data_IF_481881443039
#
_entry.id   IF_481881443039
#
_cell.length_a   1.000
_cell.length_b   1.000
_cell.length_c   1.000
_cell.angle_alpha   90.00
_cell.angle_beta   90.00
_cell.angle_gamma   90.00
#
_symmetry.space_group_name_H-M   'P 1'
#
loop_
_entity.id
_entity.type
_entity.pdbx_description
1 polymer ?
#
# COMPACT_ATOMS: atom_id res chain seq x y z
N UNK A 1 8.82 19.50 22.85
CA UNK A 1 10.50 19.77 22.07
C UNK A 1 9.87 19.04 20.98
N UNK A 2 10.26 19.91 19.33
CA UNK A 2 9.95 19.22 18.51
C UNK A 2 11.06 18.28 18.14
N UNK A 3 10.96 16.86 17.69
CA UNK A 3 11.78 15.99 17.30
C UNK A 3 12.43 16.43 15.78
N UNK A 4 13.91 15.87 16.32
CA UNK A 4 15.22 15.52 15.24
C UNK A 4 14.69 15.14 14.18
N UNK A 5 14.62 15.61 12.81
CA UNK A 5 14.79 14.59 12.13
C UNK A 5 15.62 12.99 12.00
N UNK A 6 16.53 13.10 12.19
CA UNK A 6 17.02 11.66 12.43
C UNK A 6 16.31 10.78 13.84
N UNK A 7 15.55 11.65 14.52
CA UNK A 7 14.47 11.02 15.59
C UNK A 7 13.13 10.79 15.03
N UNK A 8 13.04 11.49 13.58
CA UNK A 8 11.81 11.03 12.72
C UNK A 8 12.20 10.52 12.06
N UNK A 9 13.25 10.08 10.92
CA UNK A 9 13.55 9.23 10.93
C UNK A 9 13.72 7.64 11.52
N UNK A 10 14.00 7.33 12.74
CA UNK A 10 13.98 6.44 13.45
C UNK A 10 12.74 5.99 13.97
N UNK A 11 11.75 6.95 14.29
CA UNK A 11 10.69 6.51 14.56
C UNK A 11 9.47 5.81 13.70
N UNK A 12 10.06 6.48 12.56
CA UNK A 12 9.35 6.23 11.50
C UNK A 12 9.45 4.67 10.60
N UNK A 13 10.86 4.53 10.79
CA UNK A 13 11.33 3.15 10.11
C UNK A 13 10.79 1.87 11.02
N UNK A 14 10.95 2.36 12.69
CA UNK A 14 10.76 1.45 13.88
C UNK A 14 9.32 1.40 13.56
N UNK A 15 8.34 1.99 13.37
CA UNK A 15 6.74 2.04 13.36
C UNK A 15 6.68 1.14 12.46
N UNK A 16 7.36 1.17 10.70
CA UNK A 16 7.21 0.54 9.02
C UNK A 16 7.49 -1.05 9.81
N UNK A 17 8.10 -1.51 10.42
CA UNK A 17 8.50 -2.62 10.95
C UNK A 17 7.71 -3.22 11.75
N UNK A 18 7.35 -2.59 12.71
CA UNK A 18 6.27 -3.28 13.73
C UNK A 18 5.25 -3.62 12.89
N UNK A 19 4.37 -2.37 11.99
CA UNK A 19 3.47 -2.65 11.56
C UNK A 19 3.56 -4.01 10.41
N UNK A 20 4.52 -4.41 9.63
CA UNK A 20 5.12 -5.53 8.88
C UNK A 20 4.64 -6.67 10.14
N UNK A 21 5.75 -6.74 10.99
CA UNK A 21 5.05 -7.54 11.41
C UNK A 21 3.98 -8.16 12.31
N UNK A 22 2.81 -7.17 12.19
CA UNK A 22 1.48 -7.15 12.56
C UNK A 22 1.14 -7.65 11.86
N UNK A 23 1.25 -7.34 10.47
CA UNK A 23 0.31 -7.88 9.48
C UNK A 23 0.93 -8.98 9.42
N UNK A 24 1.53 -9.23 9.26
CA UNK A 24 2.50 -10.97 8.88
C UNK A 24 2.03 -12.07 9.98
N UNK A 25 1.72 -11.60 10.98
CA UNK A 25 1.31 -12.58 11.98
C UNK A 25 0.15 -12.67 11.87
N UNK A 26 -0.44 -11.84 11.47
CA UNK A 26 -2.30 -11.77 11.60
C UNK A 26 -2.58 -12.92 10.35
N UNK A 27 -2.07 -12.12 9.18
CA UNK A 27 -2.13 -13.05 8.03
C UNK A 27 -1.60 -14.94 8.33
N UNK A 28 -0.22 -15.07 9.06
CA UNK A 28 -0.25 -16.40 9.22
C UNK A 28 -1.34 -16.91 9.90
N UNK A 29 -1.90 -16.53 10.30
CA UNK A 29 -2.92 -17.06 11.78
C UNK A 29 -4.27 -17.11 10.96
N UNK A 30 -4.93 -16.23 9.79
CA UNK A 30 -5.91 -16.24 8.84
C UNK A 30 -5.39 -17.59 7.86
N UNK A 31 -4.27 -17.63 7.73
CA UNK A 31 -3.98 -18.64 6.33
C UNK A 31 -3.52 -19.94 7.24
N UNK A 32 -2.62 -20.10 8.16
CA UNK A 32 -2.40 -21.26 8.67
C UNK A 32 -1.02 -21.40 7.84
N UNK A 33 -0.23 -20.82 7.02
CA UNK A 33 0.80 -20.68 6.52
C UNK A 33 1.78 -20.26 7.42
N UNK A 34 2.82 -19.64 6.09
CA UNK A 34 4.36 -18.70 7.13
C UNK A 34 4.35 -18.25 6.37
N UNK A 35 4.88 -16.96 6.00
CA UNK A 35 6.23 -15.70 5.56
C UNK A 35 7.86 -16.19 4.82
N UNK A 36 7.80 -16.35 3.69
CA UNK A 36 8.99 -16.46 3.44
C UNK A 36 9.34 -14.91 3.55
N UNK A 37 10.97 -14.57 3.64
CA UNK A 37 11.34 -13.26 4.09
C UNK A 37 12.91 -13.45 3.43
N UNK A 38 12.69 -11.98 2.42
CA UNK A 38 14.33 -11.74 1.71
C UNK A 38 14.31 -10.51 1.68
N UNK A 39 15.95 -10.10 2.45
CA UNK A 39 16.27 -9.29 2.32
C UNK A 39 17.16 -8.87 1.15
N UNK A 40 17.00 -7.43 0.59
CA UNK A 40 17.26 -7.25 -0.50
C UNK A 40 18.43 -5.53 -0.40
N UNK A 41 19.32 -5.20 -0.91
CA UNK A 41 20.14 -3.61 -0.72
C UNK A 41 19.46 -3.05 -1.85
N UNK A 42 19.82 -1.79 -1.60
CA UNK A 42 19.63 -0.54 -2.38
C UNK A 42 21.06 -0.34 -2.68
N UNK A 43 20.83 0.53 -4.41
CA UNK A 43 22.46 0.92 -5.06
C UNK A 43 22.85 1.83 -4.31
N UNK A 44 21.79 2.86 -3.68
CA UNK A 44 22.64 3.88 -2.99
C UNK A 44 23.17 3.71 -1.52
N UNK A 45 22.29 3.44 -0.44
CA UNK A 45 22.54 3.00 1.23
C UNK A 45 21.07 2.29 1.55
N UNK A 46 21.31 1.61 2.25
CA UNK A 46 20.14 0.46 3.39
C UNK A 46 19.44 0.12 2.12
N UNK A 47 18.15 -0.51 2.27
CA UNK A 47 17.81 -1.52 1.33
C UNK A 47 16.05 -2.02 1.84
N UNK A 48 15.88 -3.17 1.98
CA UNK A 48 14.32 -3.65 2.35
C UNK A 48 14.04 -4.99 2.65
N UNK A 49 13.09 -5.48 2.90
CA UNK A 49 12.76 -7.15 2.91
C UNK A 49 11.39 -7.13 2.52
N UNK A 50 11.65 -8.56 1.87
CA UNK A 50 10.44 -9.16 0.72
C UNK A 50 9.74 -9.95 1.69
N UNK A 51 8.73 -10.19 2.36
CA UNK A 51 7.54 -10.63 2.95
C UNK A 51 7.09 -11.27 2.03
N UNK A 52 6.95 -12.63 2.09
CA UNK A 52 5.33 -13.40 0.90
C UNK A 52 5.01 -14.67 1.72
N UNK A 53 4.17 -14.57 1.68
CA UNK A 53 2.92 -15.64 2.40
C UNK A 53 2.11 -16.12 0.39
N UNK A 54 2.05 -17.73 0.30
CA UNK A 54 1.17 -18.17 -0.58
C UNK A 54 0.56 -19.65 0.37
N UNK A 55 -0.84 -19.27 0.18
CA UNK A 55 -1.41 -20.19 1.30
C UNK A 55 -2.89 -20.64 0.83
N UNK A 56 -3.51 -20.97 1.75
CA UNK A 56 -4.92 -21.37 1.73
C UNK A 56 -5.86 -20.65 1.41
N UNK A 57 -5.84 -19.54 1.95
CA UNK A 57 -6.36 -18.36 1.88
C UNK A 57 -5.83 -17.18 0.89
N UNK A 58 -4.64 -17.20 1.03
CA UNK A 58 -4.16 -16.01 0.59
C UNK A 58 -3.31 -16.77 -0.82
N UNK A 59 -3.85 -16.66 -2.01
CA UNK A 59 -3.24 -16.64 -3.24
C UNK A 59 -1.69 -16.23 -3.03
N UNK A 60 -1.36 -15.43 -2.95
CA UNK A 60 -0.66 -14.45 -2.53
C UNK A 60 -0.68 -13.21 -2.06
N UNK A 61 -0.03 -13.14 -0.59
CA UNK A 61 0.27 -11.61 0.12
C UNK A 61 1.56 -11.33 0.00
N UNK A 62 2.17 -10.14 -0.40
CA UNK A 62 3.28 -9.78 -0.16
C UNK A 62 2.85 -8.16 0.99
N UNK A 63 4.26 -8.34 1.72
CA UNK A 63 4.58 -7.10 3.10
C UNK A 63 5.86 -7.10 3.50
N UNK A 64 6.25 -5.53 2.09
CA UNK A 64 7.70 -5.13 1.89
C UNK A 64 7.50 -4.07 2.90
N UNK A 65 9.24 -3.74 3.55
CA UNK A 65 8.99 -2.90 3.61
C UNK A 65 10.74 -2.34 3.27
N UNK A 66 10.79 -1.32 3.40
CA UNK A 66 12.23 -0.35 3.07
C UNK A 66 12.79 0.47 3.83
N UNK A 67 14.14 1.04 3.68
CA UNK A 67 14.42 2.33 4.18
C UNK A 67 15.86 2.32 3.59
N UNK A 68 15.96 3.17 2.61
CA UNK A 68 17.08 3.82 2.09
C UNK A 68 17.20 5.19 1.48
N UNK A 69 18.62 5.52 1.63
CA UNK A 69 18.70 6.79 0.45
C UNK A 69 19.74 6.53 -0.26
N UNK A 70 19.88 8.12 -1.08
CA UNK A 70 20.62 8.11 -2.12
C UNK A 70 20.37 9.48 -2.54
N UNK A 71 20.65 9.43 -3.78
CA UNK A 71 20.23 10.93 -5.05
C UNK A 71 19.85 10.55 -5.71
N UNK A 72 18.67 12.04 -6.08
CA UNK A 72 17.95 11.87 -7.47
C UNK A 72 18.51 11.82 -8.11
N UNK A 73 17.91 11.14 -9.94
CA UNK A 73 18.72 12.15 -10.79
C UNK A 73 18.16 13.25 -11.19
N UNK A 74 18.73 13.90 -12.28
CA UNK A 74 18.56 15.21 -12.97
C UNK A 74 17.15 15.14 -13.44
N UNK A 75 16.48 13.99 -13.92
CA UNK A 75 15.33 14.01 -14.38
C UNK A 75 14.09 13.75 -13.71
N UNK A 76 14.50 13.53 -12.17
CA UNK A 76 13.65 13.42 -11.17
C UNK A 76 13.57 14.10 -10.22
N UNK A 77 14.79 15.18 -9.78
CA UNK A 77 15.09 16.41 -8.80
C UNK A 77 14.02 17.84 -9.41
N UNK A 78 13.71 17.64 -10.47
CA UNK A 78 12.85 18.52 -11.20
C UNK A 78 11.18 18.52 -10.69
N UNK A 79 11.19 17.61 -9.86
CA UNK A 79 9.98 16.91 -9.62
C UNK A 79 9.81 16.48 -8.29
N UNK A 80 10.50 16.54 -7.37
CA UNK A 80 10.39 15.92 -6.10
C UNK A 80 10.50 17.51 -4.85
N UNK A 81 9.73 17.69 -4.33
CA UNK A 81 9.79 18.35 -3.12
C UNK A 81 11.41 18.51 -2.26
N UNK A 82 11.76 19.64 -2.11
CA UNK A 82 12.76 20.07 -1.26
C UNK A 82 14.01 19.52 -2.34
N UNK A 83 14.49 19.00 -3.22
CA UNK A 83 15.20 18.68 -4.09
C UNK A 83 16.27 20.42 -4.38
N UNK A 84 15.54 21.36 -4.15
CA UNK A 84 16.17 22.30 -4.94
C UNK A 84 17.93 22.93 -4.65
N UNK A 85 18.06 22.45 -3.21
CA UNK A 85 19.47 22.66 -2.78
C UNK A 85 19.95 21.54 -3.25
N UNK A 86 19.83 20.33 -2.94
CA UNK A 86 20.39 19.31 -2.83
C UNK A 86 19.49 18.33 -3.34
N UNK A 87 20.21 16.78 -4.19
CA UNK A 87 19.42 16.01 -4.96
C UNK A 87 18.94 14.89 -3.60
N UNK A 88 19.91 14.87 -2.56
CA UNK A 88 19.73 14.02 -1.29
C UNK A 88 18.38 13.39 -0.89
N UNK A 89 17.78 12.28 -0.63
CA UNK A 89 16.75 11.69 0.21
C UNK A 89 17.16 10.64 1.01
N UNK A 90 16.22 10.43 1.45
CA UNK A 90 16.17 9.34 2.90
C UNK A 90 14.38 9.09 2.69
N UNK A 91 14.37 8.15 2.85
CA UNK A 91 12.99 7.27 2.63
C UNK A 91 12.95 5.46 3.33
N UNK A 92 11.42 5.70 3.93
CA UNK A 92 11.54 4.67 4.63
C UNK A 92 9.77 4.26 4.66
N UNK A 93 9.54 3.07 4.07
CA UNK A 93 7.96 2.67 4.07
C UNK A 93 7.66 1.65 4.19
N UNK A 94 6.35 0.76 4.28
CA UNK A 94 5.77 -0.41 4.27
C UNK A 94 4.70 -0.29 3.14
N UNK A 95 4.76 -1.70 2.11
CA UNK A 95 3.91 -1.72 1.46
C UNK A 95 3.22 -3.45 1.10
N UNK A 96 1.96 -3.47 1.11
CA UNK A 96 1.56 -4.71 1.24
C UNK A 96 -0.05 -4.91 0.14
N UNK A 97 0.52 -5.97 -0.85
CA UNK A 97 -1.03 -6.49 -1.52
C UNK A 97 -0.99 -7.73 -1.10
N UNK A 98 -2.77 -7.84 -0.92
CA UNK A 98 -2.86 -9.00 -0.53
C UNK A 98 -3.90 -9.78 -1.97
N UNK A 99 -3.47 -11.25 -2.60
CA UNK A 99 -4.66 -11.40 -3.70
C UNK A 99 -5.12 -12.82 -3.00
N UNK A 100 -6.24 -12.69 -2.77
CA UNK A 100 -7.00 -14.04 -2.33
C UNK A 100 -7.00 -15.49 -3.00
N UNK A 101 -7.80 -16.37 -2.54
CA UNK A 101 -7.74 -17.81 -3.32
C UNK A 101 -9.36 -17.54 -3.23
N UNK A 102 -10.32 -17.34 -2.99
CA UNK A 102 -11.59 -17.12 -2.91
C UNK A 102 -11.93 -15.83 -3.20
N UNK A 103 -13.07 -15.68 -4.82
CA UNK A 103 -13.38 -14.46 -5.30
C UNK A 103 -14.07 -13.96 -4.21
N UNK A 104 -14.63 -14.24 -3.01
CA UNK A 104 -15.79 -13.85 -2.66
C UNK A 104 -14.74 -12.79 -1.68
N UNK A 105 -13.52 -13.00 -1.15
CA UNK A 105 -12.58 -11.72 -0.44
C UNK A 105 -12.02 -10.92 -1.30
N UNK A 106 -12.30 -9.97 -1.27
CA UNK A 106 -11.48 -8.62 -1.81
C UNK A 106 -10.20 -8.94 -2.23
N UNK A 107 -9.37 -8.13 -2.85
CA UNK A 107 -8.10 -7.69 -2.57
C UNK A 107 -7.69 -6.76 -2.32
N UNK A 108 -6.77 -6.38 -1.76
CA UNK A 108 -5.94 -5.26 -0.32
C UNK A 108 -4.99 -4.84 -0.52
N UNK A 109 -4.76 -3.62 -1.19
CA UNK A 109 -3.37 -2.70 -1.53
C UNK A 109 -3.38 -1.38 -0.13
N UNK A 110 -1.91 -1.63 0.55
CA UNK A 110 -1.89 -0.59 1.78
C UNK A 110 -0.38 -0.40 1.22
N UNK A 111 0.01 1.00 1.64
CA UNK A 111 1.02 1.36 1.24
C UNK A 111 1.14 2.76 2.22
N UNK A 112 2.35 3.24 3.25
CA UNK A 112 2.58 3.89 3.88
C UNK A 112 4.13 4.64 3.91
N UNK A 113 4.98 5.96 3.72
CA UNK A 113 5.82 6.18 3.82
C UNK A 113 6.39 7.47 4.32
N UNK A 114 7.01 7.50 4.77
CA UNK A 114 8.05 8.66 4.89
C UNK A 114 9.65 9.10 4.11
N UNK A 115 9.03 10.31 3.61
CA UNK A 115 10.17 10.72 2.91
C UNK A 115 10.85 12.06 3.44
N UNK A 116 11.92 12.10 3.23
CA UNK A 116 12.83 13.30 3.73
C UNK A 116 14.05 13.67 2.41
N UNK A 117 13.81 14.89 2.52
CA UNK A 117 14.80 15.53 1.69
C UNK A 117 15.08 17.01 1.95
N UNK A 118 15.26 18.17 1.99
CA UNK A 118 15.29 19.21 2.02
C UNK A 118 13.91 19.51 3.06
N UNK A 119 12.71 19.13 2.78
CA UNK A 119 11.19 19.15 3.22
C UNK A 119 11.48 18.06 3.83
N UNK A 120 10.51 17.23 4.43
CA UNK A 120 9.88 16.16 5.02
C UNK A 120 8.47 16.19 5.04
N UNK A 121 7.89 14.64 4.29
CA UNK A 121 6.23 14.46 4.65
C UNK A 121 6.09 13.17 4.68
N UNK A 122 4.71 12.85 4.62
CA UNK A 122 4.27 11.29 4.71
C UNK A 122 3.58 11.32 3.15
N UNK A 123 3.45 9.74 3.14
CA UNK A 123 2.25 9.80 1.96
C UNK A 123 2.11 7.81 1.69
N UNK A 124 0.97 7.89 1.35
CA UNK A 124 0.42 6.59 1.44
C UNK A 124 -0.96 6.38 1.14
N UNK A 125 -1.62 5.28 1.28
CA UNK A 125 -3.00 4.90 1.04
C UNK A 125 -3.39 3.55 1.52
N UNK A 126 -4.67 3.02 1.39
CA UNK A 126 -5.06 1.68 1.38
C UNK A 126 -6.48 1.67 0.15
N UNK A 127 -6.82 0.63 -0.33
CA UNK A 127 -7.52 1.03 -1.39
C UNK A 127 -8.01 -0.69 -1.43
N UNK A 128 -9.36 -0.95 -1.60
CA UNK A 128 -10.15 -2.14 -1.82
C UNK A 128 -10.59 -2.72 -3.14
N UNK A 129 -10.19 -4.23 -4.15
CA UNK A 129 -10.51 -4.49 -5.32
C UNK A 129 -10.87 -5.34 -4.58
N UNK A 130 -12.72 -5.65 -4.60
CA UNK A 130 -13.73 -6.77 -4.59
C UNK A 130 -13.67 -6.99 -6.66
N UNK A 131 -13.80 -8.38 -6.40
CA UNK A 131 -14.07 -9.52 -7.68
C UNK A 131 -15.57 -9.68 -7.89
N UNK A 132 -15.98 -9.80 -7.06
CA UNK A 132 -17.77 -9.56 -6.93
C UNK A 132 -17.89 -8.70 -6.13
N UNK A 133 -19.11 -7.79 -6.78
CA UNK A 133 -19.70 -6.55 -6.51
C UNK A 133 -19.93 -6.92 -4.66
N UNK A 134 -20.07 -6.01 -4.06
CA UNK A 134 -20.55 -6.14 -1.98
C UNK A 134 -20.62 -4.81 -1.81
N UNK A 135 -22.08 -4.37 -1.64
CA UNK A 135 -22.26 -2.64 -1.38
C UNK A 135 -22.26 -2.74 -0.18
N UNK A 136 -22.34 -3.48 0.63
CA UNK A 136 -22.40 -3.43 2.16
C UNK A 136 -21.13 -3.99 2.40
N UNK A 137 -20.11 -4.35 2.00
CA UNK A 137 -18.78 -4.72 2.78
C UNK A 137 -18.11 -3.15 1.85
N UNK A 138 -18.13 -2.75 0.88
CA UNK A 138 -17.85 -1.20 0.20
C UNK A 138 -18.29 -0.37 1.77
N UNK A 139 -19.26 -0.44 1.63
CA UNK A 139 -20.06 0.51 2.72
C UNK A 139 -19.34 0.45 3.89
N UNK A 140 -19.20 -0.72 4.35
CA UNK A 140 -18.10 -0.72 5.90
C UNK A 140 -16.64 -0.61 5.41
N UNK A 141 -16.15 -1.07 4.95
CA UNK A 141 -14.64 -0.13 4.21
C UNK A 141 -14.46 1.68 4.58
N UNK A 142 -15.89 1.89 3.74
CA UNK A 142 -15.73 3.54 3.60
C UNK A 142 -15.68 4.01 4.83
N UNK A 143 -16.84 3.51 5.22
CA UNK A 143 -17.23 4.01 7.01
C UNK A 143 -15.84 3.88 8.02
N UNK A 144 -15.12 2.75 8.01
CA UNK A 144 -13.90 2.75 9.03
C UNK A 144 -12.53 3.56 8.50
N UNK A 145 -12.61 3.59 7.26
CA UNK A 145 -11.07 4.89 6.52
C UNK A 145 -12.01 6.21 7.13
N UNK A 146 -13.42 6.30 6.99
CA UNK A 146 -13.59 7.73 7.48
C UNK A 146 -13.72 7.58 9.00
N UNK A 147 -14.11 6.68 10.10
CA UNK A 147 -13.66 6.67 11.34
C UNK A 147 -11.98 7.20 11.43
N UNK A 148 -11.13 6.52 11.02
CA UNK A 148 -9.64 6.99 11.30
C UNK A 148 -9.43 8.68 10.39
N UNK A 149 -10.06 8.79 9.71
CA UNK A 149 -9.34 10.02 9.15
C UNK A 149 -10.02 11.05 10.15
N UNK A 150 -11.31 10.44 10.05
CA UNK A 150 -11.81 11.84 11.18
C UNK A 150 -11.35 12.15 12.45
N UNK A 151 -10.67 11.31 13.24
CA UNK A 151 -9.58 11.52 14.42
C UNK A 151 -8.76 12.49 13.77
N UNK A 152 -8.09 13.18 13.24
CA UNK A 152 -7.23 13.72 12.97
C UNK A 152 -7.54 15.04 11.84
N UNK A 153 -8.78 14.88 10.98
CA UNK A 153 -9.14 16.27 10.37
C UNK A 153 -10.65 15.24 9.82
N UNK A 154 -11.47 16.15 9.94
CA UNK A 154 -12.77 16.38 9.01
C UNK A 154 -12.92 15.78 8.03
N UNK A 155 -11.77 16.35 6.72
CA UNK A 155 -11.75 16.86 5.70
C UNK A 155 -10.73 15.46 4.87
N UNK A 156 -10.21 15.03 6.20
CA UNK A 156 -9.09 14.25 5.45
C UNK A 156 -9.58 13.01 4.88
N UNK A 157 -10.90 12.47 5.21
CA UNK A 157 -11.62 11.51 4.00
C UNK A 157 -12.39 11.54 2.87
N UNK A 158 -12.87 13.04 2.78
CA UNK A 158 -13.16 13.82 1.51
C UNK A 158 -12.13 13.82 0.36
N UNK A 159 -11.40 14.45 0.77
CA UNK A 159 -9.75 14.83 -0.07
C UNK A 159 -9.34 13.58 -0.36
N UNK A 160 -9.03 12.73 0.16
CA UNK A 160 -8.21 11.46 0.72
C UNK A 160 -9.05 10.60 -0.43
N UNK A 161 -10.47 10.32 -0.33
CA UNK A 161 -11.02 9.89 -1.27
C UNK A 161 -11.25 10.12 -2.81
N UNK A 162 -11.44 11.33 -3.01
CA UNK A 162 -11.31 11.97 -4.33
C UNK A 162 -9.75 11.79 -4.76
N UNK A 163 -9.18 11.93 -4.24
CA UNK A 163 -7.27 11.12 -4.71
C UNK A 163 -7.40 10.01 -4.99
N UNK A 164 -7.52 9.48 -4.00
CA UNK A 164 -7.56 7.62 -4.61
C UNK A 164 -8.45 7.22 -5.59
N UNK A 165 -9.92 7.86 -5.94
CA UNK A 165 -10.56 8.01 -6.87
C UNK A 165 -9.66 8.07 -8.52
N UNK A 166 -9.46 8.87 -8.45
CA UNK A 166 -9.03 10.07 -9.58
C UNK A 166 -7.66 9.08 -9.70
N UNK A 167 -6.52 8.95 -8.52
CA UNK A 167 -5.16 7.86 -8.74
C UNK A 167 -5.45 6.63 -9.34
N UNK A 168 -6.58 5.95 -8.83
CA UNK A 168 -6.35 4.37 -9.46
C UNK A 168 -7.59 3.99 -10.45
N UNK A 169 -7.99 5.12 -11.27
CA UNK A 169 -8.72 5.19 -12.37
C UNK A 169 -8.07 4.49 -13.52
N UNK A 170 -8.55 3.75 -14.61
CA UNK A 170 -8.13 3.12 -15.71
C UNK A 170 -8.22 3.80 -16.82
N UNK A 171 -7.81 5.24 -17.25
CA UNK A 171 -8.09 5.83 -18.38
C UNK A 171 -8.50 5.06 -19.76
N UNK A 172 -7.53 4.21 -19.91
CA UNK A 172 -7.53 3.17 -20.85
C UNK A 172 -8.67 2.20 -21.29
N UNK A 173 -9.54 2.28 -20.16
CA UNK A 173 -10.56 1.15 -19.92
C UNK A 173 -11.92 2.15 -19.66
N UNK A 174 -11.75 3.34 -19.10
CA UNK A 174 -12.72 4.01 -18.66
C UNK A 174 -13.38 3.50 -17.13
N UNK A 175 -12.78 3.12 -16.66
CA UNK A 175 -13.38 2.05 -15.22
C UNK A 175 -12.03 2.51 -13.82
N UNK A 176 -12.61 2.48 -12.51
CA UNK A 176 -12.06 2.62 -11.47
C UNK A 176 -11.56 1.55 -11.53
N UNK A 177 -9.95 1.02 -11.09
CA UNK A 177 -9.15 -0.27 -10.92
C UNK A 177 -10.34 -1.08 -9.25
N UNK A 178 -10.74 -0.33 -8.38
CA UNK A 178 -11.99 -1.35 -7.87
C UNK A 178 -12.88 -0.06 -7.09
N UNK A 179 -12.89 0.06 -5.58
CA UNK A 179 -13.92 0.85 -4.98
C UNK A 179 -13.64 1.88 -3.95
N UNK A 180 -12.28 2.14 -4.92
CA UNK A 180 -11.42 3.36 -4.42
C UNK A 180 -10.79 2.57 -2.47
N UNK A 181 -10.82 4.20 -2.06
CA UNK A 181 -10.46 4.20 -0.09
C UNK A 181 -9.84 5.21 -0.16
N UNK A 182 -8.80 5.28 0.57
CA UNK A 182 -8.24 6.56 0.66
C UNK A 182 -6.28 6.80 0.24
N UNK A 183 -6.31 8.09 -0.33
CA UNK A 183 -4.49 7.75 -0.93
C UNK A 183 -4.33 9.71 -0.64
N UNK A 184 -3.12 10.03 -0.20
CA UNK A 184 -2.22 11.29 0.72
C UNK A 184 -0.94 11.20 0.11
N UNK A 185 -0.68 12.39 -0.60
CA UNK A 185 0.93 12.54 -0.62
C UNK A 185 0.78 13.59 -0.18
N UNK A 186 2.35 13.99 -0.11
CA UNK A 186 3.08 15.76 0.63
C UNK A 186 2.37 15.84 1.92
N UNK A 187 2.02 14.85 3.04
CA UNK A 187 1.38 15.21 4.25
C UNK A 187 2.15 15.98 5.30
N UNK A 188 1.90 16.78 5.25
CA UNK A 188 3.05 17.92 6.10
C UNK A 188 2.27 19.02 7.04
N UNK A 189 1.57 18.42 7.56
CA UNK A 189 0.53 20.04 8.39
C UNK A 189 1.20 20.86 9.50
N UNK A 190 2.69 20.83 9.48
CA UNK A 190 3.69 21.44 10.38
C UNK A 190 3.59 20.98 11.59
N UNK A 191 2.82 19.92 11.83
CA UNK A 191 2.79 18.89 13.11
C UNK A 191 2.92 17.42 12.90
N UNK A 192 4.79 17.11 13.12
CA UNK A 192 4.67 15.86 12.50
C UNK A 192 4.28 14.76 13.23
N UNK A 193 4.41 14.54 14.29
CA UNK A 193 3.32 13.64 15.86
C UNK A 193 2.10 13.49 15.32
N UNK A 194 1.23 14.70 15.00
CA UNK A 194 -0.20 14.46 14.37
C UNK A 194 0.22 14.19 13.03
N UNK A 195 0.51 13.98 11.83
CA UNK A 195 0.84 13.79 11.04
C UNK A 195 1.07 12.08 11.15
N UNK A 196 2.26 11.85 11.92
CA UNK A 196 2.48 10.55 12.09
C UNK A 196 1.52 9.39 12.98
N UNK A 197 0.96 9.93 13.81
CA UNK A 197 -0.33 9.56 14.66
C UNK A 197 -1.42 9.28 13.50
N UNK A 198 -1.75 9.81 12.63
CA UNK A 198 -2.69 9.53 11.37
C UNK A 198 -1.95 8.47 10.43
N UNK A 199 -1.07 8.29 10.24
CA UNK A 199 -0.63 7.25 9.24
C UNK A 199 -0.36 6.07 10.25
N UNK A 200 -0.18 5.93 11.33
CA UNK A 200 -0.67 5.12 12.65
C UNK A 200 -1.79 4.46 12.36
N UNK A 201 -2.51 5.39 12.79
CA UNK A 201 -4.26 4.93 13.05
C UNK A 201 -4.39 4.04 11.36
N UNK A 202 -4.18 4.79 10.60
CA UNK A 202 -4.37 4.23 9.15
C UNK A 202 -4.01 2.89 9.12
N UNK A 203 -2.80 2.72 9.02
CA UNK A 203 -1.83 1.22 9.20
C UNK A 203 -3.12 0.63 10.30
N UNK A 204 -2.97 0.56 11.89
CA UNK A 204 -3.76 -0.04 12.75
C UNK A 204 -5.82 -0.41 11.86
N UNK A 205 -6.04 0.35 11.39
CA UNK A 205 -7.58 0.63 10.92
C UNK A 205 -7.39 -0.56 9.21
N UNK A 206 -6.83 -0.25 8.79
CA UNK A 206 -6.76 -1.11 7.77
C UNK A 206 -6.22 -2.67 8.43
N UNK A 207 -5.24 -2.68 9.22
CA UNK A 207 -5.06 -4.81 9.65
C UNK A 207 -6.50 -5.12 10.16
N UNK A 208 -7.14 -4.34 10.98
CA UNK A 208 -8.02 -4.69 11.55
C UNK A 208 -9.38 -5.01 10.42
N UNK A 209 -9.60 -4.32 9.32
CA UNK A 209 -10.95 -3.95 8.23
C UNK A 209 -9.91 -5.34 7.53
N UNK A 210 -8.97 -5.90 6.76
CA UNK A 210 -8.87 -7.16 6.35
C UNK A 210 -8.69 -8.15 7.09
N UNK A 211 -8.28 -8.19 8.77
CA UNK A 211 -8.63 -9.38 9.36
C UNK A 211 -10.37 -9.52 9.37
N UNK A 212 -11.32 -8.42 9.35
CA UNK A 212 -12.28 -8.71 9.38
C UNK A 212 -12.97 -9.20 8.20
N UNK A 213 -13.06 -8.78 7.28
CA UNK A 213 -13.11 -9.18 5.62
C UNK A 213 -12.37 -10.32 5.40
N UNK A 214 -11.53 -10.47 5.85
CA UNK A 214 -10.89 -12.27 5.51
C UNK A 214 -11.50 -13.13 6.22
N UNK A 215 -11.92 -12.64 7.38
CA UNK A 215 -12.49 -14.12 8.56
C UNK A 215 -13.81 -14.45 8.10
N UNK A 216 -14.85 -13.04 8.33
CA UNK A 216 -16.21 -13.45 7.46
C UNK A 216 -16.65 -14.00 6.25
N UNK A 217 -15.20 -14.03 5.68
CA UNK A 217 -15.63 -14.62 4.12
C UNK A 217 -14.84 -15.39 3.30
N UNK A 218 -13.75 -16.29 3.76
CA UNK A 218 -12.68 -16.67 3.47
C UNK A 218 -12.93 -18.15 3.29
N UNK A 219 -14.08 -18.86 4.05
CA UNK A 219 -14.94 -20.06 3.97
C UNK A 219 -16.47 -19.87 3.26
N UNK A 220 -16.60 -18.51 2.73
CA UNK A 220 -18.05 -18.63 1.88
C UNK A 220 -17.66 -19.35 0.74
N UNK A 221 -18.85 -20.40 0.02
CA UNK A 221 -18.21 -21.17 -1.56
C UNK A 221 -18.48 -19.95 -2.71
N UNK A 222 -17.62 -20.52 -3.53
CA UNK A 222 -18.02 -19.52 -4.79
C UNK A 222 -17.85 -20.58 -6.39
N UNK A 223 -17.85 -20.27 -7.24
CA UNK A 223 -18.42 -20.72 -8.60
C UNK A 223 -17.34 -20.56 -8.97
N UNK A 224 -17.11 -21.27 -10.43
CA UNK A 224 -16.08 -21.44 -11.14
C UNK A 224 -15.88 -20.11 -12.38
N UNK A 225 -17.38 -19.58 -12.61
CA UNK A 225 -17.39 -17.99 -12.98
C UNK A 225 -17.17 -17.02 -12.20
N UNK A 226 -17.48 -16.87 -10.75
CA UNK A 226 -16.82 -16.36 -10.05
C UNK A 226 -15.00 -15.85 -10.01
N UNK A 227 -14.89 -17.05 -10.20
CA UNK A 227 -13.16 -17.34 -9.89
C UNK A 227 -12.73 -16.33 -11.63
N UNK A 228 -13.40 -16.73 -12.65
CA UNK A 228 -12.78 -16.21 -14.20
C UNK A 228 -13.24 -14.46 -13.84
N UNK A 229 -14.55 -14.05 -13.05
CA UNK A 229 -14.39 -13.09 -12.97
C UNK A 229 -13.44 -12.50 -12.45
N UNK A 230 -12.71 -13.38 -11.22
CA UNK A 230 -11.52 -12.66 -10.40
C UNK A 230 -10.51 -12.51 -11.17
N UNK A 231 -10.22 -13.73 -11.75
CA UNK A 231 -9.05 -13.68 -12.71
C UNK A 231 -8.87 -12.27 -13.91
N UNK A 232 -10.16 -11.90 -14.16
CA UNK A 232 -10.53 -10.87 -15.11
C UNK A 232 -10.38 -9.49 -14.45
N UNK A 233 -10.71 -9.77 -12.94
CA UNK A 233 -10.34 -8.14 -12.45
C UNK A 233 -8.83 -8.05 -11.79
N UNK A 234 -8.04 -9.26 -11.87
CA UNK A 234 -6.51 -9.27 -11.78
C UNK A 234 -5.91 -8.46 -13.22
N UNK A 235 -6.27 -8.91 -14.13
CA UNK A 235 -5.93 -7.81 -15.14
C UNK A 235 -6.07 -7.10 -15.43
N UNK A 236 -6.97 -6.33 -14.71
CA UNK A 236 -7.18 -4.60 -14.89
C UNK A 236 -6.31 -4.11 -13.48
N UNK A 237 -6.23 -5.22 -12.51
CA UNK A 237 -5.02 -4.86 -11.68
C UNK A 237 -3.48 -4.78 -12.19
N UNK A 238 -3.25 -5.38 -12.58
CA UNK A 238 -2.03 -5.63 -13.70
C UNK A 238 -2.03 -4.73 -14.48
N UNK A 239 -3.02 -3.82 -15.46
CA UNK A 239 -3.17 -2.71 -16.27
C UNK A 239 -2.60 -1.95 -15.57
N UNK A 240 -3.26 -1.57 -14.55
CA UNK A 240 -2.74 -0.41 -13.52
C UNK A 240 -1.54 -0.07 -13.17
N UNK A 241 -0.97 -1.32 -12.80
CA UNK A 241 0.31 -1.36 -11.63
C UNK A 241 1.31 -1.10 -12.92
N UNK A 242 1.74 -1.62 -13.85
CA UNK A 242 2.21 -1.52 -15.26
C UNK A 242 2.70 -0.58 -15.72
N UNK A 243 0.97 0.66 -16.16
CA UNK A 243 0.78 1.82 -16.76
C UNK A 243 0.88 2.68 -16.19
N UNK A 244 0.10 2.86 -15.22
CA UNK A 244 -0.56 3.97 -14.39
C UNK A 244 0.32 4.34 -13.59
N UNK A 245 0.67 2.92 -12.63
CA UNK A 245 0.85 2.97 -10.93
C UNK A 245 2.73 4.02 -11.37
N UNK A 246 2.49 5.17 -10.39
CA UNK A 246 3.85 6.25 -10.36
C UNK A 246 5.05 5.41 -9.50
N UNK A 247 4.20 4.52 -8.29
CA UNK A 247 5.31 4.23 -7.75
C UNK A 247 6.39 2.90 -8.17
N UNK A 248 5.18 2.46 -9.10
CA UNK A 248 6.00 0.81 -9.69
C UNK A 248 6.78 1.39 -10.49
N UNK A 249 6.14 2.25 -11.90
CA UNK A 249 7.11 3.26 -12.61
C UNK A 249 8.86 3.45 -11.82
N UNK A 250 8.23 4.47 -10.58
CA UNK A 250 9.73 5.30 -10.42
C UNK A 250 10.83 3.98 -9.80
N UNK A 251 10.17 3.02 -9.05
CA UNK A 251 10.80 1.93 -8.44
C UNK A 251 11.99 1.03 -9.46
N UNK A 252 11.09 1.03 -10.54
CA UNK A 252 11.48 0.25 -11.64
C UNK A 252 12.92 1.11 -12.77
N UNK A 253 12.28 2.76 -12.95
CA UNK A 253 13.56 3.76 -13.01
C UNK A 253 14.87 3.64 -12.14
N UNK A 254 14.30 4.03 -10.95
CA UNK A 254 15.47 4.11 -10.26
C UNK A 254 16.40 2.88 -9.91
N UNK A 255 16.35 1.67 -10.13
CA UNK A 255 17.27 0.14 -9.98
C UNK A 255 16.93 -0.24 -8.55
N UNK A 256 15.62 -0.28 -8.23
CA UNK A 256 14.78 -0.60 -6.97
C UNK A 256 14.81 -2.27 -7.50
N UNK A 257 14.66 -3.00 -6.70
CA UNK A 257 14.44 -4.34 -6.80
C UNK A 257 13.41 -4.81 -7.24
N UNK A 258 13.24 -5.11 -8.47
CA UNK A 258 12.10 -5.87 -9.24
C UNK A 258 11.06 -6.91 -8.48
N UNK A 259 11.94 -7.35 -8.09
CA UNK A 259 11.55 -8.31 -7.38
C UNK A 259 10.37 -8.43 -6.28
N UNK A 260 11.19 -6.67 -5.78
CA UNK A 260 10.13 -6.19 -4.43
C UNK A 260 9.23 -5.07 -4.93
N UNK A 261 9.42 -4.71 -5.97
CA UNK A 261 8.13 -4.05 -6.92
C UNK A 261 7.03 -4.50 -7.46
N UNK A 262 7.50 -6.14 -8.16
CA UNK A 262 6.39 -6.47 -8.79
C UNK A 262 5.52 -7.58 -7.83
N UNK A 263 6.21 -7.78 -6.57
CA UNK A 263 5.52 -8.30 -5.45
C UNK A 263 3.75 -7.81 -5.55
N UNK A 264 3.60 -7.14 -6.01
CA UNK A 264 2.43 -6.34 -6.45
C UNK A 264 0.61 -7.38 -7.13
N UNK A 265 1.84 -7.72 -8.08
CA UNK A 265 1.31 -8.11 -9.13
C UNK A 265 0.83 -9.84 -8.65
N UNK A 266 -0.22 -10.02 -8.95
CA UNK A 266 -1.16 -11.43 -8.43
C UNK A 266 -0.68 -12.42 -9.06
N UNK A 267 -0.58 -13.59 -8.61
CA UNK A 267 0.03 -15.23 -9.11
C UNK A 267 -0.96 -15.14 -10.81
N UNK A 268 -1.80 -14.84 -10.83
CA UNK A 268 -2.55 -15.58 -12.04
C UNK A 268 -3.48 -13.90 -12.20
N UNK A 269 -3.87 -14.01 -13.97
CA UNK A 269 -4.60 -13.18 -13.74
C UNK A 269 -5.08 -13.25 -15.89
N UNK A 270 -6.24 -13.33 -16.44
CA UNK A 270 -7.11 -13.20 -17.56
C UNK A 270 -7.44 -12.09 -18.23
N UNK A 271 -7.25 -11.96 -19.73
CA UNK A 271 -8.12 -10.45 -20.35
C UNK A 271 -8.86 -11.29 -21.33
N UNK A 272 -9.51 -10.73 -21.59
CA UNK A 272 -11.19 -10.44 -22.67
C UNK A 272 -10.72 -9.87 -23.71
#
# INVERSE_FOLDING_TARGET
MTSSLEEKKDLASRWFRSLRDQFCTAFEELDGGKFERKNWNHKGSGGGEISILKGKVFEKVGVNISTVAGEFSDDFKSQIKGTEKSAEYWASGISLVAHMQSPKVPAFHFNTRFLATGENWFGGGTDMTPSIPDDKETEHFHAKLKEACDKSDDNYYSDFKKNCDEYFYLAHRDEPRGVGGIFFDHLNTGNWEDDFNFVKELGSTTLNIIKETVSNKKDLDWTEEEKEQQLIKRGRYVEFNLIWDRGTLFGLKTGGSTEAILMSMPPSAKWK
#
